data_IF_520699971225
#
_entry.id   IF_520699971225
#
_cell.length_a   1.000
_cell.length_b   1.000
_cell.length_c   1.000
_cell.angle_alpha   90.00
_cell.angle_beta   90.00
_cell.angle_gamma   90.00
#
_symmetry.space_group_name_H-M   'P 1'
#
loop_
_entity.id
_entity.type
_entity.pdbx_description
1 polymer ?
#
# COMPACT_ATOMS: atom_id res chain seq x y z
N UNK A 1 -2.00 -0.72 25.00
CA UNK A 1 -1.79 0.29 26.05
C UNK A 1 -0.84 1.49 25.86
N UNK A 2 0.07 1.22 25.09
CA UNK A 2 0.92 2.62 24.80
C UNK A 2 0.06 3.47 23.72
N UNK A 3 -1.17 3.00 23.44
CA UNK A 3 -2.05 3.86 22.28
C UNK A 3 -2.76 4.65 23.59
N UNK A 4 -3.39 4.13 24.79
CA UNK A 4 -4.10 4.78 25.27
C UNK A 4 -3.23 6.32 26.13
N UNK A 5 -1.91 5.95 26.54
CA UNK A 5 -1.20 7.07 27.02
C UNK A 5 -1.10 8.01 26.18
N UNK A 6 -0.65 8.00 24.79
CA UNK A 6 -0.68 8.62 23.81
C UNK A 6 -1.82 10.01 23.43
N UNK A 7 -3.06 9.12 24.05
CA UNK A 7 -4.16 9.76 23.69
C UNK A 7 -4.43 11.06 24.41
N UNK A 8 -4.16 10.57 25.90
CA UNK A 8 -4.13 11.33 27.18
C UNK A 8 -3.14 11.91 27.26
N UNK A 9 -2.06 11.88 26.45
CA UNK A 9 -0.73 12.86 26.58
C UNK A 9 -1.11 14.22 25.42
N UNK A 10 -2.80 13.57 25.03
CA UNK A 10 -2.59 14.89 23.77
C UNK A 10 -1.76 14.94 22.14
N UNK A 11 -0.69 13.35 22.34
CA UNK A 11 -0.25 13.29 21.08
C UNK A 11 -0.75 12.31 20.54
N UNK A 12 -0.59 13.14 18.85
CA UNK A 12 -1.40 12.33 17.82
C UNK A 12 -0.98 11.06 17.36
N UNK A 13 -1.87 9.88 17.51
CA UNK A 13 -1.58 8.66 17.26
C UNK A 13 -0.55 8.70 15.25
N UNK A 14 0.97 7.72 15.24
CA UNK A 14 0.80 7.52 14.07
C UNK A 14 0.28 6.43 13.02
N UNK A 15 -0.22 7.12 11.78
CA UNK A 15 -1.82 5.76 10.75
C UNK A 15 -0.52 6.43 9.67
N UNK A 16 -0.44 5.34 8.49
CA UNK A 16 -0.41 5.56 7.42
C UNK A 16 -1.72 6.71 7.14
N UNK A 17 -2.22 7.12 6.10
CA UNK A 17 -3.54 7.54 5.50
C UNK A 17 -4.85 6.76 5.59
N UNK A 18 -4.31 5.61 4.53
CA UNK A 18 -5.05 4.65 4.19
C UNK A 18 -5.32 3.96 5.52
N UNK A 19 -4.60 3.61 6.43
CA UNK A 19 -5.04 2.89 7.74
C UNK A 19 -5.93 3.34 8.58
N UNK A 20 -5.25 4.48 9.01
CA UNK A 20 -6.46 5.59 9.77
C UNK A 20 -7.80 5.77 9.08
N UNK A 21 -8.13 5.73 7.66
CA UNK A 21 -9.44 5.87 6.95
C UNK A 21 -10.16 4.65 7.52
N UNK A 22 -9.15 3.29 7.31
CA UNK A 22 -10.37 2.19 7.49
C UNK A 22 -10.35 1.71 8.78
N UNK A 23 -9.36 2.13 9.58
CA UNK A 23 -10.08 1.83 11.36
C UNK A 23 -11.36 3.01 11.36
N UNK A 24 -11.11 4.02 11.09
CA UNK A 24 -12.56 4.45 11.08
C UNK A 24 -13.99 4.22 11.06
N UNK A 25 -13.52 4.09 9.32
CA UNK A 25 -14.62 3.10 8.71
C UNK A 25 -15.40 2.07 9.49
N UNK A 26 -14.36 1.04 9.81
CA UNK A 26 -14.55 -0.12 10.37
C UNK A 26 -14.97 -0.47 11.53
N UNK A 27 -14.14 0.45 12.74
CA UNK A 27 -14.35 -0.07 13.97
C UNK A 27 -15.64 0.21 13.85
N UNK A 28 -15.53 -0.59 15.60
CA UNK A 28 -17.03 -0.58 15.96
C UNK A 28 -16.77 -0.31 17.34
N UNK A 29 -17.07 0.86 18.40
CA UNK A 29 -16.51 1.48 19.43
C UNK A 29 -17.17 0.42 21.09
N UNK A 30 -16.33 0.14 21.55
CA UNK A 30 -17.46 -0.92 22.59
C UNK A 30 -17.18 -0.30 24.26
N UNK A 31 -15.93 0.50 24.21
CA UNK A 31 -15.55 1.42 25.55
C UNK A 31 -14.29 2.15 25.38
N UNK A 32 -14.82 3.70 25.86
CA UNK A 32 -13.69 4.41 25.85
C UNK A 32 -13.96 5.88 24.55
N UNK A 33 -13.41 6.26 24.10
CA UNK A 33 -13.47 7.22 23.33
C UNK A 33 -13.58 7.33 21.97
N UNK A 34 -14.24 7.70 21.33
CA UNK A 34 -14.57 7.88 19.90
C UNK A 34 -13.30 8.20 19.35
N UNK A 35 -12.52 7.95 18.32
CA UNK A 35 -11.60 8.45 17.28
C UNK A 35 -11.52 9.01 16.49
N UNK A 36 -11.26 10.47 15.82
CA UNK A 36 -11.54 10.57 14.84
C UNK A 36 -10.63 10.77 14.13
N UNK A 37 -10.13 11.23 12.57
CA UNK A 37 -9.24 11.31 11.96
C UNK A 37 -8.34 12.40 12.36
N UNK A 38 -8.85 13.49 12.69
CA UNK A 38 -7.37 14.47 13.69
C UNK A 38 -6.45 13.68 14.60
N UNK A 39 -7.19 12.48 15.25
CA UNK A 39 -6.24 12.32 16.40
C UNK A 39 -5.46 11.63 15.92
N UNK A 40 -4.75 10.85 14.63
CA UNK A 40 -4.07 10.54 14.48
C UNK A 40 -2.94 11.73 13.34
N UNK A 41 -1.74 11.04 13.85
CA UNK A 41 -0.96 11.95 12.76
C UNK A 41 -0.38 11.31 11.44
N UNK A 42 -1.16 11.94 10.17
CA UNK A 42 -1.29 11.06 8.98
C UNK A 42 0.85 11.49 8.18
N UNK A 43 1.07 12.49 8.43
CA UNK A 43 2.22 12.67 7.91
C UNK A 43 2.22 12.98 6.31
N UNK A 44 2.71 13.87 5.61
CA UNK A 44 2.75 13.81 4.00
C UNK A 44 2.77 12.44 3.58
N UNK A 45 1.85 12.64 2.00
CA UNK A 45 1.71 11.09 1.75
C UNK A 45 3.02 11.28 0.66
N UNK A 46 3.44 11.98 0.16
CA UNK A 46 5.29 11.86 -0.45
C UNK A 46 5.89 10.81 0.31
N UNK A 47 5.82 11.12 1.86
CA UNK A 47 6.84 10.07 2.72
C UNK A 47 6.43 8.79 3.03
N UNK A 48 4.90 8.68 2.92
CA UNK A 48 4.60 6.82 2.61
C UNK A 48 4.36 6.04 1.55
N UNK A 49 4.58 7.30 0.31
CA UNK A 49 5.42 6.76 -1.22
C UNK A 49 6.37 6.11 -1.08
N UNK A 50 7.40 7.14 -0.74
CA UNK A 50 9.02 7.00 -0.90
C UNK A 50 9.15 5.37 0.38
N UNK A 51 8.41 5.65 1.48
CA UNK A 51 8.63 4.31 2.49
C UNK A 51 8.64 3.28 1.67
N UNK A 52 7.12 3.19 1.00
CA UNK A 52 7.27 1.98 0.16
C UNK A 52 7.80 1.71 -0.94
N UNK A 53 8.36 2.13 -1.58
CA UNK A 53 9.19 2.77 -2.81
C UNK A 53 10.72 1.60 -2.09
N UNK A 54 11.35 2.39 -1.03
CA UNK A 54 11.97 1.72 -0.12
C UNK A 54 11.95 0.44 0.27
N UNK A 55 10.97 -0.06 0.65
CA UNK A 55 10.59 -1.19 1.09
C UNK A 55 10.32 -2.15 -0.06
N UNK A 56 10.27 -1.82 -0.82
CA UNK A 56 10.02 -2.77 -2.45
C UNK A 56 11.61 -3.13 -2.99
N UNK A 57 12.56 -2.19 -3.16
CA UNK A 57 13.74 -1.91 -3.53
C UNK A 57 14.41 -2.45 -2.32
N UNK A 58 14.28 -2.27 -0.93
CA UNK A 58 15.37 -2.73 -0.05
C UNK A 58 15.01 -4.05 0.66
N UNK A 59 13.76 -4.70 0.85
CA UNK A 59 13.04 -5.62 1.60
C UNK A 59 11.95 -6.46 0.54
N UNK A 60 11.64 -6.44 -0.27
CA UNK A 60 10.34 -7.14 -0.90
C UNK A 60 11.02 -7.72 -2.41
N UNK A 61 11.55 -6.96 -2.96
CA UNK A 61 12.29 -7.40 -3.94
C UNK A 61 13.59 -8.11 -4.08
N UNK A 62 14.82 -8.03 -2.75
CA UNK A 62 15.72 -8.62 -2.75
C UNK A 62 14.96 -9.92 -1.86
N UNK A 63 13.82 -10.21 -0.91
CA UNK A 63 13.63 -11.19 -0.21
C UNK A 63 13.44 -12.17 -1.23
N UNK A 64 12.44 -11.64 -2.00
CA UNK A 64 11.82 -12.46 -2.84
C UNK A 64 12.76 -13.02 -3.97
N UNK A 65 13.93 -12.61 -4.38
CA UNK A 65 15.06 -13.00 -5.13
C UNK A 65 15.86 -14.10 -3.68
N UNK A 66 15.87 -14.05 -2.93
CA UNK A 66 16.15 -14.79 -1.76
C UNK A 66 15.31 -15.41 -1.25
N UNK A 67 14.45 -16.10 -1.99
CA UNK A 67 13.28 -16.69 -1.45
C UNK A 67 12.75 -16.45 -0.44
N UNK A 68 13.01 -15.37 1.02
CA UNK A 68 11.91 -15.33 1.63
C UNK A 68 10.85 -14.84 1.39
N UNK A 69 9.91 -14.40 0.05
CA UNK A 69 8.89 -13.96 0.10
C UNK A 69 8.38 -14.79 -1.25
N UNK A 70 7.23 -15.05 -1.74
CA UNK A 70 6.55 -15.78 -2.49
C UNK A 70 6.16 -14.71 -3.44
N UNK A 71 5.92 -14.98 -4.62
CA UNK A 71 4.89 -14.51 -5.67
C UNK A 71 4.39 -13.58 -5.67
N UNK A 72 2.97 -14.43 -4.30
CA UNK A 72 1.64 -13.91 -3.98
C UNK A 72 2.00 -12.86 -2.80
N UNK A 73 3.13 -13.02 -2.09
CA UNK A 73 3.41 -11.51 -1.33
C UNK A 73 3.51 -10.79 -2.04
N UNK A 74 4.69 -10.68 -3.32
CA UNK A 74 4.99 -9.36 -3.91
C UNK A 74 3.34 -8.63 -4.54
N UNK A 75 2.62 -9.50 -4.94
CA UNK A 75 1.37 -9.23 -5.89
C UNK A 75 0.43 -8.59 -4.71
N UNK A 76 0.51 -8.74 -3.23
CA UNK A 76 -0.51 -8.05 -2.23
C UNK A 76 0.20 -6.51 -2.04
N UNK A 77 1.71 -6.67 -1.97
CA UNK A 77 2.47 -5.78 -1.70
C UNK A 77 2.09 -4.59 -2.70
N UNK A 78 2.07 -5.40 -4.28
CA UNK A 78 1.22 -4.34 -5.26
C UNK A 78 0.33 -2.94 -5.01
N UNK A 79 -0.84 -3.68 -4.41
CA UNK A 79 -1.99 -2.82 -3.52
C UNK A 79 -1.23 -1.79 -2.81
N UNK A 80 -1.18 -1.81 -1.94
CA UNK A 80 -0.46 -1.14 -0.77
C UNK A 80 0.22 0.01 -1.82
N UNK A 81 1.37 -0.35 -2.54
CA UNK A 81 1.76 0.77 -3.20
C UNK A 81 0.91 1.59 -4.27
N UNK A 82 -0.16 0.77 -5.02
CA UNK A 82 -1.14 1.90 -5.93
C UNK A 82 -2.05 2.81 -4.77
N UNK A 83 -2.06 2.34 -3.92
CA UNK A 83 -3.36 3.39 -3.02
C UNK A 83 -2.11 3.99 -2.45
N UNK A 84 -0.95 3.85 -2.28
CA UNK A 84 -0.11 5.44 -1.54
C UNK A 84 0.41 6.09 -3.00
N UNK A 85 0.30 5.68 -3.82
CA UNK A 85 0.26 6.24 -5.17
C UNK A 85 -0.85 7.25 -5.52
N UNK A 86 -1.80 6.74 -5.41
CA UNK A 86 -3.40 7.49 -5.92
C UNK A 86 -3.62 8.69 -4.96
N UNK A 87 -3.41 8.14 -3.42
CA UNK A 87 -2.99 9.01 -1.92
C UNK A 87 -2.44 10.56 -2.91
N UNK A 88 -0.49 10.35 -2.83
CA UNK A 88 0.03 10.97 -3.72
C UNK A 88 -0.38 11.99 -4.64
N UNK A 89 -0.94 11.27 -5.68
CA UNK A 89 -1.26 11.57 -6.47
C UNK A 89 -2.74 12.81 -6.62
N UNK A 90 -3.14 13.03 -4.95
CA UNK A 90 -4.48 13.57 -4.30
C UNK A 90 -5.76 13.01 -4.81
N UNK A 91 -5.92 11.88 -4.76
CA UNK A 91 -7.55 10.77 -5.51
C UNK A 91 -7.38 10.21 -3.72
N UNK A 92 -8.85 9.52 -3.65
CA UNK A 92 -9.25 9.19 -2.72
C UNK A 92 -9.74 7.36 -3.31
N UNK A 93 -8.71 6.99 -2.83
CA UNK A 93 -8.92 5.39 -3.73
C UNK A 93 -9.94 4.16 -2.44
N UNK A 94 -10.17 3.53 -3.18
CA UNK A 94 -10.91 2.24 -2.22
C UNK A 94 -9.68 1.63 -1.99
N UNK A 95 -9.81 1.13 -0.27
CA UNK A 95 -9.22 0.21 -0.07
C UNK A 95 -8.96 -1.32 -0.69
N UNK A 96 -10.28 -1.54 -0.53
CA UNK A 96 -10.83 -2.77 -1.47
C UNK A 96 -9.83 -3.03 -2.73
N UNK A 97 -8.88 -3.94 -2.29
CA UNK A 97 -8.12 -4.58 -3.90
C UNK A 97 -8.41 -4.08 -4.94
N UNK A 98 -9.95 -5.33 -5.07
CA UNK A 98 -10.71 -5.35 -6.49
C UNK A 98 -11.08 -3.91 -6.69
N UNK A 99 -11.76 -3.29 -5.63
CA UNK A 99 -12.34 -1.80 -5.96
C UNK A 99 -10.96 -0.65 -6.93
N UNK A 100 -9.70 -1.14 -5.65
CA UNK A 100 -8.67 0.28 -6.29
C UNK A 100 -8.39 -0.69 -7.48
N UNK A 101 -8.19 -1.50 -7.82
CA UNK A 101 -7.89 -1.83 -9.26
C UNK A 101 -8.76 -1.28 -10.10
N UNK A 102 -10.02 -1.34 -9.84
CA UNK A 102 -11.17 -1.41 -10.76
C UNK A 102 -11.11 0.67 -11.40
N UNK A 103 -10.82 1.23 -9.91
CA UNK A 103 -10.56 2.58 -10.27
C UNK A 103 -9.44 3.34 -11.00
N UNK A 104 -8.55 2.55 -11.71
CA UNK A 104 -7.28 2.80 -12.31
C UNK A 104 -7.96 2.20 -13.89
N UNK A 105 -8.04 3.49 -14.55
CA UNK A 105 -8.72 3.25 -16.04
C UNK A 105 -7.36 3.11 -17.36
N UNK A 106 -6.30 3.55 -16.78
CA UNK A 106 -5.18 2.94 -17.62
C UNK A 106 -5.22 1.44 -17.33
N UNK A 107 -5.07 0.42 -18.29
CA UNK A 107 -5.17 -0.66 -18.75
C UNK A 107 -3.93 -1.62 -18.66
N UNK A 108 -2.71 -0.70 -18.66
CA UNK A 108 -1.42 -1.07 -18.68
C UNK A 108 -0.88 -0.72 -17.27
N UNK A 109 -1.62 -0.12 -16.81
CA UNK A 109 -1.20 -0.02 -15.21
C UNK A 109 -0.86 -1.30 -14.28
N UNK A 110 0.39 -1.63 -13.85
CA UNK A 110 0.79 -2.69 -12.88
C UNK A 110 -0.92 -3.29 -12.12
N UNK A 111 -1.58 -2.67 -11.12
CA UNK A 111 -2.77 -3.35 -11.06
C UNK A 111 -3.31 -4.25 -11.23
N UNK A 112 -3.72 -4.04 -12.55
CA UNK A 112 -4.47 -5.28 -13.36
C UNK A 112 -3.56 -6.42 -13.63
N UNK A 113 -2.53 -6.44 -13.68
CA UNK A 113 -1.66 -7.75 -13.63
C UNK A 113 -1.67 -7.95 -12.52
N UNK A 114 -1.30 -6.94 -11.26
CA UNK A 114 -1.86 -7.81 -9.77
C UNK A 114 -2.73 -8.52 -9.41
N UNK A 115 -3.76 -7.85 -9.73
CA UNK A 115 -5.38 -8.13 -9.96
C UNK A 115 -5.50 -9.99 -10.29
N UNK A 116 -5.07 -9.83 -11.55
CA UNK A 116 -4.86 -11.20 -12.71
C UNK A 116 -4.20 -12.06 -12.05
N UNK A 117 -3.39 -12.23 -11.14
CA UNK A 117 -2.45 -13.02 -10.32
C UNK A 117 -3.06 -13.47 -9.04
N UNK A 118 -3.40 -12.00 -8.52
CA UNK A 118 -3.86 -12.54 -7.07
C UNK A 118 -5.36 -13.10 -7.10
N UNK A 119 -6.18 -12.91 -8.50
CA UNK A 119 -7.56 -13.72 -8.91
C UNK A 119 -7.22 -15.07 -8.81
N UNK A 120 -5.83 -15.25 -9.71
CA UNK A 120 -5.29 -16.80 -10.21
C UNK A 120 -3.99 -16.63 -10.29
N UNK A 121 -3.66 -17.03 -9.30
CA UNK A 121 -1.74 -17.20 -9.12
C UNK A 121 -1.48 -18.34 -10.28
N UNK A 122 -0.50 -17.89 -10.26
CA UNK A 122 0.28 -18.51 -11.64
C UNK A 122 2.01 -18.84 -11.07
N UNK A 123 1.83 -20.32 -11.65
CA UNK A 123 3.36 -21.33 -11.24
C UNK A 123 4.09 -21.27 -12.60
N UNK A 124 4.06 -20.26 -13.45
CA UNK A 124 4.81 -20.08 -14.92
C UNK A 124 5.76 -19.11 -14.50
N UNK A 125 7.09 -18.92 -14.71
CA UNK A 125 8.34 -18.56 -14.27
C UNK A 125 8.33 -17.51 -15.60
N UNK A 126 8.20 -17.58 -16.77
CA UNK A 126 8.16 -16.53 -17.34
C UNK A 126 7.13 -15.29 -17.45
N UNK A 127 5.41 -15.96 -17.11
CA UNK A 127 4.93 -14.58 -16.43
C UNK A 127 5.19 -14.18 -15.26
N UNK A 128 5.78 -14.58 -14.19
CA UNK A 128 6.38 -14.11 -12.83
C UNK A 128 7.15 -12.98 -13.43
N UNK A 129 8.36 -13.77 -14.08
CA UNK A 129 9.63 -12.53 -14.68
C UNK A 129 9.20 -11.18 -15.27
N UNK A 130 8.05 -11.50 -16.17
CA UNK A 130 7.71 -10.78 -17.06
C UNK A 130 6.97 -9.69 -15.98
N UNK A 131 5.83 -10.02 -14.97
CA UNK A 131 5.54 -9.31 -13.85
C UNK A 131 6.42 -8.45 -13.07
N UNK A 132 7.73 -9.00 -12.28
CA UNK A 132 8.53 -8.84 -11.80
C UNK A 132 9.22 -7.59 -12.57
N UNK A 133 9.70 -7.40 -13.84
CA UNK A 133 10.09 -6.53 -15.21
C UNK A 133 9.41 -5.70 -15.04
N UNK A 134 7.57 -5.48 -15.06
CA UNK A 134 6.86 -4.36 -15.39
C UNK A 134 7.09 -3.67 -13.91
N UNK A 135 7.12 -4.23 -12.87
CA UNK A 135 6.89 -3.68 -11.39
C UNK A 135 8.26 -2.77 -11.14
N UNK A 136 9.31 -3.24 -11.45
CA UNK A 136 10.20 -2.81 -11.59
C UNK A 136 10.57 -1.83 -12.24
N UNK A 137 9.56 -1.65 -13.59
CA UNK A 137 9.89 0.00 -14.42
C UNK A 137 8.61 1.06 -13.78
N UNK A 138 8.13 0.22 -13.24
CA UNK A 138 6.83 1.13 -12.70
C UNK A 138 7.54 1.51 -11.43
N UNK A 139 8.40 0.83 -10.14
CA UNK A 139 9.01 1.49 -9.36
C UNK A 139 9.88 2.38 -9.94
N UNK A 140 10.40 2.24 -10.84
CA UNK A 140 11.73 3.36 -11.10
C UNK A 140 11.01 4.75 -11.84
N UNK A 141 9.80 4.36 -12.08
CA UNK A 141 9.53 5.35 -13.30
C UNK A 141 8.47 6.42 -11.54
N UNK A 142 8.11 6.21 -10.60
CA UNK A 142 7.78 6.90 -9.33
C UNK A 142 8.90 7.59 -8.79
N UNK A 143 10.22 6.66 -8.46
CA UNK A 143 11.07 7.06 -7.93
C UNK A 143 11.69 8.05 -8.66
N UNK A 144 11.41 8.56 -9.77
CA UNK A 144 11.66 9.83 -10.62
C UNK A 144 10.89 11.00 -10.20
N UNK A 145 9.46 10.23 -10.38
CA UNK A 145 8.30 11.45 -10.22
C UNK A 145 8.52 11.78 -8.68
N UNK A 146 8.63 11.24 -7.64
CA UNK A 146 8.67 11.63 -6.22
C UNK A 146 10.00 12.36 -5.68
N UNK A 147 10.64 12.28 -6.41
CA UNK A 147 12.07 13.31 -6.09
C UNK A 147 11.48 14.67 -5.98
#
# INVERSE_FOLDING_TARGET
LKHNKRVKSGKKLRATPSRAVQHLEHYKLIYGKQLKLDDFNQGPSKGHLRGMLFAFNKIFLPGYKEKKFGFSDIVKQVFWLVENEQIWKGKKPPHHWKKLAKSIKDENHIVHDALRFRLKPTKDKKERVKFIRKLNKHLTELDKLVK
#
